data_IF_074108687954
#
_entry.id   IF_074108687954
#
_cell.length_a   1.000
_cell.length_b   1.000
_cell.length_c   1.000
_cell.angle_alpha   90.00
_cell.angle_beta   90.00
_cell.angle_gamma   90.00
#
_symmetry.space_group_name_H-M   'P 1'
#
loop_
_entity.id
_entity.type
_entity.pdbx_description
1 polymer ?
#
# COMPACT_ATOMS: atom_id res chain seq x y z
N UNK A 1 -4.93 18.38 18.15
CA UNK A 1 -5.22 18.66 17.07
C UNK A 1 -5.00 17.26 16.16
N UNK A 2 -6.11 17.03 15.50
CA UNK A 2 -6.23 15.28 14.76
C UNK A 2 -5.20 15.66 13.53
N UNK A 3 -4.78 15.34 12.57
CA UNK A 3 -3.83 15.00 11.55
C UNK A 3 -4.51 13.94 10.78
N UNK A 4 -5.14 13.92 9.79
CA UNK A 4 -5.37 13.19 8.78
C UNK A 4 -4.33 12.17 8.28
N UNK A 5 -4.19 11.15 8.67
CA UNK A 5 -3.01 9.89 8.45
C UNK A 5 -3.51 9.42 6.75
N UNK A 6 -2.85 10.16 5.51
CA UNK A 6 -3.03 9.60 4.54
C UNK A 6 -2.26 8.45 4.73
N UNK A 7 -3.49 7.22 4.45
CA UNK A 7 -3.07 6.17 4.04
C UNK A 7 -3.08 4.53 2.54
N UNK A 8 -2.24 4.94 1.87
CA UNK A 8 -2.32 3.94 0.91
C UNK A 8 -3.97 3.23 0.55
N UNK A 9 -4.95 3.67 0.10
CA UNK A 9 -6.25 2.97 0.06
C UNK A 9 -6.29 2.19 -0.92
N UNK A 10 -7.29 0.99 -1.56
CA UNK A 10 -7.59 0.16 -2.47
C UNK A 10 -8.08 1.44 -3.65
N UNK A 11 -7.82 1.39 -4.55
CA UNK A 11 -8.62 2.56 -5.77
C UNK A 11 -10.16 2.51 -5.81
N UNK A 12 -10.20 0.98 -5.77
CA UNK A 12 -11.66 0.51 -6.24
C UNK A 12 -12.67 0.59 -5.05
N UNK A 13 -12.04 -0.56 -3.72
CA UNK A 13 -12.90 -0.82 -2.73
C UNK A 13 -12.99 0.20 -1.71
N UNK A 14 -11.76 0.90 -1.78
CA UNK A 14 -11.35 1.97 -0.53
C UNK A 14 -10.38 1.02 0.70
N UNK A 15 -10.44 0.00 0.58
CA UNK A 15 -9.89 -1.37 1.65
C UNK A 15 -8.22 -0.38 1.76
N UNK A 16 -7.98 -0.62 3.04
CA UNK A 16 -6.36 -0.47 3.49
C UNK A 16 -5.79 -1.67 3.38
N UNK A 17 -5.96 -2.84 3.32
CA UNK A 17 -5.71 -4.30 3.18
C UNK A 17 -5.00 -4.41 1.80
N UNK A 18 -3.65 -4.11 1.53
CA UNK A 18 -2.98 -3.99 0.54
C UNK A 18 -1.37 -4.95 0.78
N UNK A 19 -1.22 -5.35 -0.42
CA UNK A 19 -0.21 -6.24 -0.33
C UNK A 19 1.14 -5.86 -1.17
N UNK A 20 2.21 -5.66 -1.54
CA UNK A 20 3.23 -5.81 -2.37
C UNK A 20 3.49 -7.37 -2.92
N UNK A 21 3.62 -7.47 -4.03
CA UNK A 21 3.65 -8.40 -4.96
C UNK A 21 4.97 -8.53 -6.25
N UNK A 22 6.34 -9.27 -5.95
CA UNK A 22 6.84 -8.84 -7.25
C UNK A 22 6.24 -10.06 -8.64
N UNK A 23 6.34 -9.26 -9.42
CA UNK A 23 6.57 -9.52 -10.50
C UNK A 23 7.56 -9.51 -11.56
N UNK A 24 7.69 -10.77 -11.90
CA UNK A 24 9.01 -11.32 -12.90
C UNK A 24 9.27 -9.94 -14.21
N UNK A 25 7.55 -9.82 -15.10
CA UNK A 25 8.16 -8.95 -16.16
C UNK A 25 7.73 -7.40 -15.94
N UNK A 26 7.02 -6.74 -14.74
CA UNK A 26 6.01 -5.90 -14.30
C UNK A 26 7.33 -5.26 -13.50
N UNK A 27 8.01 -6.08 -12.05
CA UNK A 27 8.25 -5.47 -11.19
C UNK A 27 7.21 -5.61 -9.76
N UNK A 28 7.41 -4.65 -9.31
CA UNK A 28 6.64 -4.49 -7.65
C UNK A 28 5.36 -4.31 -8.25
N UNK A 29 4.34 -5.31 -7.65
CA UNK A 29 2.35 -4.63 -7.78
C UNK A 29 2.24 -4.52 -6.85
N UNK A 30 1.63 -3.25 -6.57
CA UNK A 30 0.04 -3.74 -5.04
C UNK A 30 -1.16 -4.86 -5.63
N UNK A 31 -1.46 -4.78 -4.40
CA UNK A 31 -2.12 -6.08 -4.58
C UNK A 31 -3.61 -5.70 -3.50
N UNK A 32 -4.93 -5.68 -3.60
CA UNK A 32 -5.52 -5.37 -2.88
C UNK A 32 -6.17 -6.28 -2.40
N UNK A 33 -5.99 -6.83 -0.99
CA UNK A 33 -6.84 -8.61 -0.74
C UNK A 33 -8.30 -8.68 -0.65
N UNK A 34 -8.88 -7.88 -0.35
CA UNK A 34 -10.53 -7.61 -0.28
C UNK A 34 -11.22 -7.97 -1.51
N UNK A 35 -10.42 -7.05 -2.56
CA UNK A 35 -11.34 -7.14 -3.99
C UNK A 35 -10.64 -7.67 -4.99
N UNK A 36 -9.42 -7.85 -5.09
CA UNK A 36 -8.09 -8.51 -6.35
C UNK A 36 -7.73 -7.64 -6.88
N UNK A 37 -8.17 -6.43 -6.57
CA UNK A 37 -7.42 -5.03 -7.61
C UNK A 37 -6.14 -5.04 -7.22
N UNK A 38 -5.20 -5.26 -8.56
CA UNK A 38 -3.80 -5.19 -8.76
C UNK A 38 -3.42 -3.95 -9.32
N UNK A 39 -2.59 -3.13 -9.18
CA UNK A 39 -1.73 -2.06 -9.94
C UNK A 39 -0.23 -2.39 -9.85
N UNK A 40 0.80 -2.00 -10.84
CA UNK A 40 1.62 -1.66 -10.57
C UNK A 40 2.38 -0.33 -9.68
N UNK A 41 3.11 -0.87 -9.18
CA UNK A 41 3.51 0.29 -8.11
C UNK A 41 5.20 0.75 -8.33
N UNK A 42 5.17 2.04 -8.42
CA UNK A 42 6.86 2.63 -8.42
C UNK A 42 7.33 2.35 -7.36
N UNK A 43 8.67 1.91 -7.33
CA UNK A 43 9.26 1.75 -6.17
C UNK A 43 9.66 3.32 -5.28
N UNK A 44 9.24 4.37 -5.91
CA UNK A 44 9.45 5.16 -4.87
C UNK A 44 7.87 5.35 -4.15
N UNK A 45 6.70 4.87 -4.70
CA UNK A 45 5.91 4.31 -3.50
C UNK A 45 6.03 3.77 -2.80
N UNK A 46 7.15 2.99 -2.62
CA UNK A 46 7.60 1.85 -1.92
C UNK A 46 8.51 2.42 -0.50
N UNK A 47 9.40 3.60 -0.92
CA UNK A 47 9.78 4.13 0.16
C UNK A 47 9.05 4.65 1.15
N UNK A 48 8.55 4.17 1.73
CA UNK A 48 7.08 4.79 2.92
C UNK A 48 8.19 4.78 4.05
N UNK A 49 8.44 6.16 5.07
CA UNK A 49 9.30 5.50 6.05
C UNK A 49 8.40 4.71 7.26
N UNK A 50 9.24 4.21 7.49
CA UNK A 50 8.58 2.59 8.81
C UNK A 50 8.62 4.04 9.76
N UNK A 51 7.26 4.45 10.29
CA UNK A 51 6.53 4.95 11.16
C UNK A 51 6.39 4.23 12.65
N UNK A 52 7.60 3.50 12.80
CA UNK A 52 7.51 2.70 13.97
C UNK A 52 6.94 3.75 15.06
N UNK A 53 5.56 3.03 15.95
CA UNK A 53 5.06 3.97 16.53
C UNK A 53 5.43 2.74 17.99
N UNK A 54 6.30 2.70 18.70
CA UNK A 54 6.58 1.82 19.89
C UNK A 54 5.23 2.53 20.64
N UNK A 55 3.97 1.39 21.23
CA UNK A 55 3.29 1.40 22.26
C UNK A 55 3.95 1.47 23.51
N UNK A 56 4.00 2.68 24.43
CA UNK A 56 4.15 2.29 25.73
C UNK A 56 3.22 1.48 26.95
#
# INVERSE_FOLDING_TARGET
MSELLDFPTCYVCRSIDLEIVVNEDFGPMTTCTECGYSWISKYEELEIPLLITKAS
#
